data_IF_580261040281
#
_entry.id   IF_580261040281
#
_cell.length_a   1.000
_cell.length_b   1.000
_cell.length_c   1.000
_cell.angle_alpha   90.00
_cell.angle_beta   90.00
_cell.angle_gamma   90.00
#
_symmetry.space_group_name_H-M   'P 1'
#
loop_
_entity.id
_entity.type
_entity.pdbx_description
1 polymer ?
#
# COMPACT_ATOMS: atom_id res chain seq x y z
N UNK A 1 23.39 -15.21 -3.50
CA UNK A 1 24.05 -14.11 -3.22
C UNK A 1 22.04 -13.24 -2.82
N UNK A 2 21.69 -12.52 -2.40
CA UNK A 2 20.16 -11.58 -2.40
C UNK A 2 21.14 -10.43 -3.44
N UNK A 3 20.63 -9.92 -4.66
CA UNK A 3 20.37 -8.87 -4.90
C UNK A 3 20.12 -7.75 -3.93
N UNK A 4 21.03 -6.59 -3.79
CA UNK A 4 20.67 -5.34 -3.67
C UNK A 4 19.43 -4.86 -3.80
N UNK A 5 18.49 -4.20 -2.65
CA UNK A 5 17.08 -3.36 -3.41
C UNK A 5 17.97 -1.94 -5.09
N UNK A 6 19.00 -1.70 -4.92
CA UNK A 6 19.35 -0.73 -6.03
C UNK A 6 19.69 -1.75 -7.34
N UNK A 7 20.19 -2.98 -7.33
CA UNK A 7 19.92 -4.01 -8.33
C UNK A 7 18.83 -4.19 -8.43
N UNK A 8 17.71 -4.17 -7.96
CA UNK A 8 16.44 -4.23 -8.40
C UNK A 8 15.76 -3.29 -8.59
N UNK A 9 16.32 -1.83 -8.85
CA UNK A 9 15.59 -0.89 -9.75
C UNK A 9 15.02 -0.29 -8.60
N UNK A 10 14.49 -0.54 -7.14
CA UNK A 10 14.30 0.48 -5.88
C UNK A 10 15.06 1.45 -5.65
N UNK A 11 14.71 2.76 -5.49
CA UNK A 11 14.98 3.57 -4.99
C UNK A 11 14.22 4.08 -3.66
N UNK A 12 13.14 3.72 -3.04
CA UNK A 12 12.64 4.18 -2.39
C UNK A 12 11.63 3.17 -1.71
N UNK A 13 11.75 2.69 -1.02
CA UNK A 13 10.64 1.46 0.04
C UNK A 13 9.98 1.93 1.36
N UNK A 14 8.80 2.16 1.75
CA UNK A 14 8.44 2.39 2.70
C UNK A 14 7.18 1.66 3.34
N UNK A 15 7.10 1.18 4.55
CA UNK A 15 5.94 0.82 5.58
C UNK A 15 4.56 1.36 5.15
N UNK A 16 3.53 0.91 4.77
CA UNK A 16 2.06 1.74 4.56
C UNK A 16 1.21 0.77 5.34
N UNK A 17 1.35 0.29 6.26
CA UNK A 17 0.47 -0.29 7.23
C UNK A 17 1.34 -0.81 8.77
N UNK A 18 0.42 -0.04 9.53
CA UNK A 18 0.75 -0.36 10.99
C UNK A 18 1.15 -1.43 11.56
N UNK A 19 0.75 -2.36 10.83
CA UNK A 19 1.40 -4.18 11.09
C UNK A 19 2.82 -4.47 10.65
N UNK A 20 3.08 -3.46 9.63
CA UNK A 20 4.51 -4.22 9.17
C UNK A 20 3.96 -4.64 7.66
N UNK A 21 2.95 -5.30 7.66
CA UNK A 21 3.06 -6.44 6.74
C UNK A 21 2.70 -5.87 5.23
N UNK A 22 2.71 -4.91 4.67
CA UNK A 22 2.39 -3.91 3.56
C UNK A 22 3.45 -2.88 3.44
N UNK A 23 4.02 -2.98 2.24
CA UNK A 23 5.33 -2.08 1.68
C UNK A 23 5.13 -1.24 0.06
N UNK A 24 5.20 -0.39 0.18
CA UNK A 24 5.61 0.15 -0.87
C UNK A 24 6.75 0.44 -1.86
N UNK A 25 6.80 -0.16 -2.75
CA UNK A 25 8.83 0.15 -3.32
C UNK A 25 8.49 1.09 -4.51
N UNK A 26 9.19 1.99 -4.87
CA UNK A 26 9.23 3.19 -5.83
C UNK A 26 10.52 2.27 -6.40
N UNK A 27 10.52 2.00 -7.85
CA UNK A 27 11.50 2.14 -8.68
C UNK A 27 11.77 3.32 -9.95
N UNK A 28 12.94 3.10 -10.03
CA UNK A 28 13.78 4.23 -11.45
C UNK A 28 13.04 4.34 -12.41
N UNK A 29 12.29 3.11 -13.01
CA UNK A 29 11.49 3.31 -13.80
C UNK A 29 10.18 3.89 -13.94
N UNK A 30 9.90 4.44 -12.61
CA UNK A 30 8.23 5.34 -12.19
C UNK A 30 7.28 4.38 -11.57
N UNK A 31 7.37 3.27 -11.69
CA UNK A 31 6.73 2.12 -11.21
C UNK A 31 6.31 1.89 -9.19
N UNK A 32 5.35 1.91 -9.14
CA UNK A 32 4.91 1.70 -7.72
C UNK A 32 4.44 0.18 -7.41
N UNK A 33 4.84 -0.31 -6.45
CA UNK A 33 4.62 -1.77 -6.35
C UNK A 33 4.37 -1.98 -4.97
N UNK A 34 2.93 -2.24 -4.38
CA UNK A 34 2.39 -2.62 -2.95
C UNK A 34 2.53 -4.14 -2.80
N UNK A 35 2.63 -4.60 -1.95
CA UNK A 35 2.83 -5.93 -1.60
C UNK A 35 3.17 -6.36 -0.37
N UNK A 36 2.96 -7.69 -0.09
CA UNK A 36 3.49 -8.24 1.43
C UNK A 36 5.19 -8.47 1.46
N UNK A 37 6.04 -7.85 2.45
CA UNK A 37 7.22 -7.82 2.26
C UNK A 37 7.67 -9.62 1.84
N UNK A 38 6.94 -10.33 2.46
CA UNK A 38 7.21 -11.91 1.78
C UNK A 38 7.26 -12.26 0.67
N UNK A 39 5.94 -11.49 0.34
CA UNK A 39 5.20 -11.86 -1.07
C UNK A 39 5.52 -10.69 -2.35
N UNK A 40 6.68 -9.85 -2.58
CA UNK A 40 7.08 -9.08 -3.86
C UNK A 40 6.70 -9.26 -4.51
N UNK A 41 5.93 -10.48 -4.97
CA UNK A 41 5.56 -11.25 -6.29
C UNK A 41 3.91 -10.97 -6.29
N UNK A 42 3.44 -11.10 -5.49
CA UNK A 42 1.71 -11.14 -5.01
C UNK A 42 1.44 -10.21 -4.28
N UNK A 43 0.70 -9.08 -5.77
CA UNK A 43 0.79 -7.40 -5.04
C UNK A 43 -0.18 -7.18 -6.01
N UNK A 44 -0.21 -5.77 -5.59
CA UNK A 44 -1.21 -5.06 -6.98
C UNK A 44 0.28 -4.05 -7.47
N UNK A 45 0.36 -4.19 -8.39
CA UNK A 45 1.19 -3.36 -9.08
C UNK A 45 0.42 -1.91 -9.81
N UNK A 46 0.79 -0.50 -9.50
CA UNK A 46 0.68 0.02 -9.88
C UNK A 46 1.82 0.72 -10.79
N UNK A 47 1.72 0.65 -12.37
CA UNK A 47 2.72 1.19 -13.53
C UNK A 47 2.31 2.64 -13.49
N UNK A 48 3.08 3.91 -13.21
CA UNK A 48 3.05 5.04 -13.40
C UNK A 48 3.84 5.63 -14.12
N UNK A 49 3.20 5.79 -15.29
CA UNK A 49 4.21 6.11 -16.96
C UNK A 49 4.59 7.71 -17.21
N UNK A 50 4.20 8.68 -16.27
CA UNK A 50 4.87 9.92 -16.07
C UNK A 50 4.47 10.38 -14.37
N UNK A 51 4.86 11.98 -14.19
CA UNK A 51 4.85 12.74 -13.32
C UNK A 51 3.42 13.10 -13.10
N UNK A 52 2.82 13.59 -13.75
CA UNK A 52 1.06 13.75 -13.39
C UNK A 52 0.85 12.73 -13.32
N UNK A 53 0.75 11.11 -13.47
CA UNK A 53 0.09 9.92 -12.86
C UNK A 53 0.38 10.23 -11.55
N UNK A 54 1.72 10.64 -11.05
CA UNK A 54 2.51 10.00 -9.81
C UNK A 54 1.69 11.21 -8.96
N UNK A 55 1.25 12.61 -9.55
CA UNK A 55 0.68 13.42 -8.78
C UNK A 55 -0.92 13.03 -8.77
N UNK A 56 -1.75 12.80 -9.47
CA UNK A 56 -2.85 12.22 -9.96
C UNK A 56 -3.14 11.38 -8.61
N UNK A 57 -2.24 10.24 -8.86
CA UNK A 57 -2.61 9.18 -7.24
C UNK A 57 -1.92 9.77 -6.39
N UNK A 58 -1.31 10.63 -5.77
CA UNK A 58 -1.12 10.98 -4.20
C UNK A 58 -2.18 11.74 -4.12
N UNK A 59 -2.60 12.99 -4.85
CA UNK A 59 -3.77 13.55 -4.61
C UNK A 59 -5.11 12.87 -4.29
N UNK A 60 -5.38 11.78 -4.97
CA UNK A 60 -6.87 10.94 -4.80
C UNK A 60 -5.91 10.01 -3.43
N UNK A 61 -5.02 9.41 -2.92
CA UNK A 61 -4.84 8.74 -1.71
C UNK A 61 -5.32 9.83 -0.57
N UNK A 62 -4.37 11.23 -0.68
CA UNK A 62 -4.50 12.02 0.40
C UNK A 62 -6.60 12.85 0.23
N UNK A 63 -7.30 12.40 -0.42
CA UNK A 63 -8.27 12.86 -0.46
C UNK A 63 -9.22 11.50 0.30
N UNK A 64 -8.73 10.48 0.59
CA UNK A 64 -9.33 9.44 1.05
C UNK A 64 -9.88 9.70 2.25
N UNK A 65 -10.97 9.63 3.12
CA UNK A 65 -11.78 9.50 4.03
C UNK A 65 -11.55 8.17 5.02
N UNK A 66 -11.06 8.68 6.42
CA UNK A 66 -11.16 7.06 6.77
C UNK A 66 -12.72 6.56 6.89
N UNK A 67 -12.96 5.25 5.98
CA UNK A 67 -14.28 4.75 6.64
C UNK A 67 -14.78 4.01 7.81
N UNK A 68 -15.43 5.12 8.73
CA UNK A 68 -15.99 4.18 9.83
C UNK A 68 -16.33 3.20 9.48
N UNK A 69 -15.47 1.86 10.62
CA UNK A 69 -16.38 0.91 10.79
C UNK A 69 -17.63 0.78 11.37
N UNK A 70 -18.32 0.17 10.68
CA UNK A 70 -19.67 -0.04 11.38
C UNK A 70 -19.34 -0.87 12.74
N UNK A 71 -19.97 -0.02 13.71
CA UNK A 71 -20.21 0.23 15.18
C UNK A 71 -21.37 -1.82 15.14
N UNK A 72 -20.34 -2.54 15.83
CA UNK A 72 -20.71 -3.80 15.99
C UNK A 72 -22.31 -3.20 16.97
N UNK A 73 -23.49 -3.74 16.49
CA UNK A 73 -24.92 -3.62 17.37
C UNK A 73 -25.05 -4.72 18.16
N UNK A 74 -24.35 -5.15 19.54
CA UNK A 74 -24.16 -6.11 20.45
C UNK A 74 -25.65 -6.16 20.83
N UNK A 75 -26.64 -6.61 20.37
CA UNK A 75 -27.79 -7.33 21.00
C UNK A 75 -27.92 -7.96 21.98
N UNK A 76 -27.80 -7.17 22.98
CA UNK A 76 -28.20 -7.97 24.86
C UNK A 76 -29.58 -8.46 24.72
N UNK A 77 -29.84 -9.51 24.39
CA UNK A 77 -30.85 -10.18 24.50
C UNK A 77 -31.19 -10.36 25.88
N UNK A 78 -32.20 -9.54 26.10
CA UNK A 78 -32.94 -9.90 27.47
C UNK A 78 -33.31 -11.23 27.73
N UNK A 79 -32.49 -12.09 28.34
CA UNK A 79 -33.45 -13.06 28.66
C UNK A 79 -34.64 -12.91 30.02
N UNK A 80 -35.68 -12.69 29.91
CA UNK A 80 -36.41 -12.57 31.16
C UNK A 80 -37.50 -13.87 31.01
#
# INVERSE_FOLDING_TARGET
>A
MSKSLLDRGIIAVENIDSKGDRWAAFTANGSLKISEFSKVTEGQEVILQNWDEIERLRNFLNSLKPVKQPEEVVIHAATA
#
